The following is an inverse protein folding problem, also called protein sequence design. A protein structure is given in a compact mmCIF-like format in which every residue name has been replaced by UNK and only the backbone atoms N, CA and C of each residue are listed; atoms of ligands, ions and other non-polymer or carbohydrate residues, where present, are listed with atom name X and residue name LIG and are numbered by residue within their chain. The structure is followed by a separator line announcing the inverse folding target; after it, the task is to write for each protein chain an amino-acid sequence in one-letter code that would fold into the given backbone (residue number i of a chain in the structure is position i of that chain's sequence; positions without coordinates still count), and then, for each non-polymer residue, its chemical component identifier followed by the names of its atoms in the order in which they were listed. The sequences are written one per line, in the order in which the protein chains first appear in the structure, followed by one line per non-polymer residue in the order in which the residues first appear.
data_IF_412322165382
#
_entry.id   IF_412322165382
#
_cell.length_a   1.000
_cell.length_b   1.000
_cell.length_c   1.000
_cell.angle_alpha   90.00
_cell.angle_beta   90.00
_cell.angle_gamma   90.00
#
_symmetry.space_group_name_H-M   'P 1'
#
loop_
_entity.id
_entity.type
_entity.pdbx_description
1 polymer ?
#
# COMPACT_ATOMS: atom_id res chain seq x y z
N UNK A 1 35.04 -27.72 30.74
CA UNK A 1 34.05 -27.73 30.85
C UNK A 1 33.94 -26.50 31.36
N UNK A 2 34.08 -25.27 30.24
CA UNK A 2 33.05 -23.70 31.19
C UNK A 2 31.87 -23.18 29.89
N UNK A 3 30.35 -24.13 30.11
CA UNK A 3 29.10 -23.10 30.01
C UNK A 3 29.09 -22.10 28.99
N UNK A 4 28.12 -22.65 28.34
CA UNK A 4 27.10 -21.64 27.60
C UNK A 4 26.62 -20.54 28.29
N UNK A 5 27.01 -19.77 28.04
CA UNK A 5 26.14 -18.08 28.55
C UNK A 5 26.23 -16.89 27.71
N UNK A 6 25.55 -17.05 26.45
CA UNK A 6 25.66 -15.96 25.31
C UNK A 6 23.98 -16.46 24.65
N UNK A 7 22.95 -16.86 25.20
CA UNK A 7 21.89 -17.18 24.21
C UNK A 7 20.91 -16.88 25.53
N UNK A 8 20.57 -15.31 26.28
CA UNK A 8 19.44 -15.13 26.70
C UNK A 8 19.03 -13.63 26.54
N UNK A 9 19.38 -12.67 25.34
CA UNK A 9 19.17 -11.14 25.84
C UNK A 9 18.40 -10.55 24.76
N UNK A 10 18.19 -11.56 23.33
CA UNK A 10 16.95 -11.02 22.01
C UNK A 10 15.76 -11.19 22.25
N UNK A 11 15.38 -12.25 23.21
CA UNK A 11 14.10 -12.41 23.40
C UNK A 11 13.04 -10.99 24.34
N UNK A 12 13.71 -10.31 24.59
CA UNK A 12 12.97 -8.99 25.28
C UNK A 12 12.64 -7.67 24.74
N UNK A 13 13.39 -7.55 23.43
CA UNK A 13 13.25 -6.59 22.69
C UNK A 13 11.86 -6.80 21.46
N UNK A 14 11.23 -7.93 21.17
CA UNK A 14 10.18 -8.10 20.24
C UNK A 14 9.26 -7.47 20.62
N UNK A 15 8.87 -8.20 22.17
CA UNK A 15 7.85 -8.48 22.56
C UNK A 15 7.13 -6.36 23.31
N UNK A 16 8.20 -5.54 23.15
CA UNK A 16 8.02 -4.23 24.01
C UNK A 16 7.75 -3.62 22.47
N UNK A 17 7.97 -3.66 21.08
CA UNK A 17 7.54 -3.05 20.34
C UNK A 17 6.49 -3.01 19.56
N UNK A 18 5.71 -4.61 19.93
CA UNK A 18 4.27 -5.00 19.29
C UNK A 18 3.49 -4.76 20.29
N UNK A 19 3.51 -4.46 21.32
CA UNK A 19 2.66 -4.05 22.30
C UNK A 19 2.54 -2.77 22.11
N UNK A 20 3.76 -1.69 22.15
CA UNK A 20 3.66 -0.59 21.56
C UNK A 20 3.00 -0.14 20.58
N UNK A 21 3.35 -0.50 19.68
CA UNK A 21 2.99 -0.79 18.28
C UNK A 21 1.27 -1.09 18.04
N UNK A 22 0.75 -1.69 18.99
CA UNK A 22 -1.07 -2.03 18.62
C UNK A 22 -1.12 -1.05 19.88
N UNK A 23 -0.70 -0.57 20.71
CA UNK A 23 -1.70 0.92 21.82
C UNK A 23 -1.22 2.16 20.67
N UNK A 24 -0.59 2.88 19.88
CA UNK A 24 -1.03 3.62 18.62
C UNK A 24 -1.43 3.26 17.66
N UNK A 25 -1.77 1.89 17.17
CA UNK A 25 -2.78 1.54 16.27
C UNK A 25 -3.67 1.94 16.78
N UNK A 26 -4.23 1.48 18.12
CA UNK A 26 -5.77 1.30 18.39
C UNK A 26 -6.13 3.31 18.79
N UNK A 27 -4.82 3.81 19.49
CA UNK A 27 -5.48 5.54 19.76
C UNK A 27 -5.59 6.15 18.21
N UNK A 28 -4.53 4.94 16.89
CA UNK A 28 -4.83 6.21 15.80
C UNK A 28 -6.57 5.66 15.10
N UNK A 29 -6.66 4.71 15.72
CA UNK A 29 -7.90 3.88 14.75
C UNK A 29 -9.21 4.46 15.53
N UNK A 30 -9.05 4.94 16.89
CA UNK A 30 -10.03 5.93 17.85
C UNK A 30 -10.09 7.33 17.31
N UNK A 31 -8.66 7.63 16.88
CA UNK A 31 -8.58 9.47 16.34
C UNK A 31 -10.15 8.92 14.85
N UNK A 32 -9.52 8.03 14.14
CA UNK A 32 -10.20 8.09 12.70
C UNK A 32 -11.61 7.86 12.95
N UNK A 33 -12.20 6.96 14.28
CA UNK A 33 -13.66 6.87 14.15
C UNK A 33 -14.18 8.21 14.57
N UNK A 34 -13.60 8.83 15.75
CA UNK A 34 -14.17 10.25 15.89
C UNK A 34 -13.97 11.55 14.82
N UNK A 35 -13.09 10.90 13.59
CA UNK A 35 -12.61 11.94 12.30
C UNK A 35 -11.69 12.89 12.76
N UNK A 36 -10.99 13.03 13.90
CA UNK A 36 -9.82 13.08 13.91
C UNK A 36 -8.42 13.09 12.87
N UNK A 37 -8.53 12.95 11.63
CA UNK A 37 -8.10 12.15 11.06
C UNK A 37 -5.92 12.74 10.96
N UNK A 38 -6.00 14.18 11.49
CA UNK A 38 -4.41 14.30 11.55
C UNK A 38 -3.73 13.70 12.65
N UNK A 39 -4.63 13.66 13.75
CA UNK A 39 -4.48 12.87 14.88
C UNK A 39 -4.63 11.46 15.11
N UNK A 40 -5.56 10.74 13.85
CA UNK A 40 -5.29 9.15 13.24
C UNK A 40 -3.60 8.86 12.82
N UNK A 41 -3.66 10.14 11.72
CA UNK A 41 -2.02 9.83 10.93
C UNK A 41 -0.83 9.67 12.27
N UNK A 42 -0.60 10.69 12.96
CA UNK A 42 0.57 10.65 14.01
C UNK A 42 0.21 9.34 14.55
N UNK A 43 -0.65 9.05 15.33
CA UNK A 43 -0.89 7.60 16.07
C UNK A 43 -0.61 6.43 15.08
N UNK A 44 -1.32 6.32 13.64
CA UNK A 44 -0.75 5.57 12.83
C UNK A 44 0.71 5.44 12.26
N UNK A 45 0.79 6.64 12.13
CA UNK A 45 2.85 6.64 11.96
C UNK A 45 3.41 6.08 12.92
N UNK A 46 3.43 6.33 14.42
CA UNK A 46 4.17 5.94 15.29
C UNK A 46 3.90 4.44 15.39
N UNK A 47 2.93 3.81 15.23
CA UNK A 47 2.62 2.00 15.23
C UNK A 47 3.16 1.45 13.93
N UNK A 48 3.56 2.04 12.66
CA UNK A 48 4.25 1.88 11.68
C UNK A 48 5.68 1.92 11.52
N UNK A 49 5.85 2.94 12.55
CA UNK A 49 7.55 2.65 12.39
C UNK A 49 7.70 1.91 13.98
N UNK A 50 6.69 1.67 14.80
CA UNK A 50 7.73 0.38 15.89
C UNK A 50 6.84 -1.37 14.97
N UNK A 51 6.66 -1.09 13.96
CA UNK A 51 6.37 -2.45 13.29
C UNK A 51 5.79 -2.28 11.86
N UNK A 52 6.96 -1.53 11.12
CA UNK A 52 7.03 -1.64 9.42
C UNK A 52 5.99 -2.92 8.88
N UNK A 53 5.60 -4.15 9.07
CA UNK A 53 5.15 -5.06 8.89
C UNK A 53 4.07 -5.43 9.07
N UNK A 54 3.13 -4.48 9.66
CA UNK A 54 2.01 -4.41 10.37
C UNK A 54 1.15 -3.85 9.50
N UNK A 55 0.65 -4.80 8.27
CA UNK A 55 -0.07 -5.20 6.94
C UNK A 55 -1.91 -3.71 7.15
N UNK A 56 -1.89 -4.25 8.75
CA UNK A 56 -3.26 -3.85 9.08
C UNK A 56 -3.04 -2.00 9.50
N UNK A 57 -2.13 -1.49 10.20
CA UNK A 57 -1.45 -0.05 10.28
C UNK A 57 -1.01 0.34 8.97
N UNK A 58 -0.39 -0.48 7.98
CA UNK A 58 -0.38 0.72 6.15
C UNK A 58 -1.86 0.82 6.07
N UNK A 59 -2.93 -0.67 6.17
CA UNK A 59 -4.36 -0.69 5.59
C UNK A 59 -5.00 0.99 6.25
N UNK A 60 -4.97 0.96 7.39
CA UNK A 60 -5.81 1.90 8.20
C UNK A 60 -5.07 3.75 8.11
N UNK A 61 -3.72 3.70 7.59
CA UNK A 61 -2.93 4.59 7.30
C UNK A 61 -3.51 5.57 5.91
N UNK A 62 -3.76 4.23 4.86
CA UNK A 62 -4.32 4.37 3.76
C UNK A 62 -5.37 4.72 3.62
N UNK A 63 -6.73 4.37 4.70
CA UNK A 63 -8.25 4.73 4.61
C UNK A 63 -7.98 6.12 5.20
N UNK A 64 -7.65 6.26 5.89
CA UNK A 64 -7.12 7.50 6.51
C UNK A 64 -6.64 8.92 5.75
N UNK A 65 -5.96 8.49 4.47
CA UNK A 65 -4.87 9.49 3.88
C UNK A 65 -6.32 10.07 2.94
N UNK A 66 -7.08 8.84 2.44
CA UNK A 66 -7.39 8.92 1.40
C UNK A 66 -9.36 9.51 1.65
N UNK A 67 -9.34 9.63 3.18
CA UNK A 67 -10.89 10.01 3.58
C UNK A 67 -10.29 11.92 3.98
N UNK A 68 -9.18 12.01 3.80
CA UNK A 68 -8.49 13.96 3.78
C UNK A 68 -8.32 14.33 2.17
N UNK A 69 -8.63 13.04 1.53
CA UNK A 69 -8.66 13.06 -0.20
C UNK A 69 -6.70 13.17 -0.42
N UNK A 70 -5.71 12.95 0.07
CA UNK A 70 -4.35 12.91 0.34
C UNK A 70 -4.21 11.66 -0.53
N UNK A 71 -4.60 11.29 -1.82
CA UNK A 71 -4.42 10.40 -2.43
C UNK A 71 -3.13 9.53 -2.40
N UNK A 72 -2.07 10.37 -3.27
CA UNK A 72 -0.71 10.01 -3.25
C UNK A 72 -0.37 8.91 -1.72
N UNK A 73 -0.30 9.45 -0.89
CA UNK A 73 -0.18 9.31 0.53
C UNK A 73 -0.89 7.68 0.81
N UNK A 74 -1.90 7.75 0.77
CA UNK A 74 -3.14 6.87 0.53
C UNK A 74 -2.75 5.42 -0.40
N UNK A 75 -2.35 6.10 -1.43
CA UNK A 75 -1.87 5.13 -2.84
C UNK A 75 -0.70 4.62 -1.81
N UNK A 76 0.32 5.08 -1.68
CA UNK A 76 1.74 3.99 -1.09
C UNK A 76 1.52 3.55 0.21
N UNK A 77 0.34 3.51 1.30
CA UNK A 77 0.23 2.72 2.82
C UNK A 77 -0.73 2.11 1.74
N UNK A 78 -1.75 2.16 0.37
CA UNK A 78 -2.51 1.18 0.13
C UNK A 78 -1.67 -0.18 -0.62
N UNK A 79 -0.46 -0.18 -1.20
CA UNK A 79 0.74 -0.87 -1.87
C UNK A 79 1.46 -1.68 -0.69
N UNK A 80 1.93 -0.81 0.01
CA UNK A 80 2.57 -1.43 1.52
C UNK A 80 1.65 -2.31 2.01
N UNK A 81 0.56 -2.40 2.04
CA UNK A 81 -0.55 -3.19 2.65
C UNK A 81 -0.54 -4.21 1.54
N UNK A 82 -1.05 -4.10 0.99
CA UNK A 82 -0.86 -5.31 -0.30
C UNK A 82 0.38 -6.20 -0.23
N UNK A 83 1.06 -5.73 -0.46
CA UNK A 83 2.07 -6.28 -0.15
C UNK A 83 2.90 -7.36 0.90
N UNK A 84 2.52 -6.83 2.26
CA UNK A 84 2.38 -7.31 2.92
C UNK A 84 1.45 -8.56 3.54
N UNK A 85 0.80 -8.84 2.47
CA UNK A 85 -0.38 -9.74 3.00
C UNK A 85 -1.87 -9.45 3.36
N UNK A 86 -2.60 -8.01 2.81
CA UNK A 86 -3.77 -7.44 3.46
C UNK A 86 -4.58 -7.64 2.15
N UNK A 87 -5.13 -9.00 2.27
CA UNK A 87 -5.63 -9.66 0.61
C UNK A 87 -7.45 -9.74 1.36
N UNK A 88 -7.89 -9.09 2.40
CA UNK A 88 -9.10 -8.85 2.52
C UNK A 88 -10.11 -7.93 1.80
N UNK A 89 -10.83 -8.22 1.87
CA UNK A 89 -11.75 -7.72 0.84
C UNK A 89 -11.92 -5.93 1.12
N UNK A 90 -12.16 -5.83 1.96
CA UNK A 90 -12.19 -4.33 2.58
C UNK A 90 -10.71 -3.97 2.11
N UNK A 91 -9.52 -4.31 2.04
CA UNK A 91 -8.38 -4.11 1.57
C UNK A 91 -8.51 -3.82 0.60
N UNK A 92 -8.87 -4.72 -0.31
CA UNK A 92 -9.10 -4.70 -1.92
C UNK A 92 -9.87 -3.46 -2.50
N UNK A 93 -11.30 -3.32 -1.87
CA UNK A 93 -11.97 -2.16 -1.93
C UNK A 93 -11.28 -1.02 -1.63
N UNK A 94 -10.53 -0.74 -0.67
CA UNK A 94 -9.66 0.30 -0.45
C UNK A 94 -8.82 0.93 -1.31
N UNK A 95 -7.99 0.17 -2.02
CA UNK A 95 -7.30 0.21 -2.85
C UNK A 95 -7.93 0.20 -4.01
N UNK A 96 -8.70 0.02 -4.50
CA UNK A 96 -9.88 0.33 -5.84
C UNK A 96 -10.63 1.55 -5.73
N UNK A 97 -10.81 1.80 -4.75
CA UNK A 97 -11.28 3.60 -4.26
C UNK A 97 -10.17 4.25 -4.63
N UNK A 98 -8.69 4.26 -4.54
CA UNK A 98 -7.66 4.70 -4.65
C UNK A 98 -7.58 5.00 -5.61
N UNK A 99 -6.75 3.67 -6.48
CA UNK A 99 -6.53 3.55 -7.73
C UNK A 99 -7.90 4.34 -8.97
N UNK A 100 -9.20 3.89 -8.58
CA UNK A 100 -9.80 4.78 -9.66
C UNK A 100 -9.90 6.33 -9.47
N UNK A 101 -9.78 6.84 -8.08
CA UNK A 101 -10.01 8.22 -7.70
C UNK A 101 -8.33 9.06 -8.60
N UNK A 102 -7.18 8.23 -8.44
CA UNK A 102 -5.84 8.85 -8.88
C UNK A 102 -6.18 8.95 -10.80
N UNK A 103 -6.61 7.42 -11.03
CA UNK A 103 -6.59 6.90 -12.34
C UNK A 103 -7.63 8.78 -12.80
N UNK A 104 -8.75 8.54 -12.34
CA UNK A 104 -9.98 9.41 -12.70
C UNK A 104 -9.25 11.09 -12.90
N UNK A 105 -8.49 11.58 -11.50
CA UNK A 105 -7.81 12.86 -11.65
C UNK A 105 -6.86 13.05 -12.61
N UNK A 106 -5.94 11.82 -13.83
CA UNK A 106 -5.39 11.97 -14.30
C UNK A 106 -5.41 11.45 -15.93
N UNK A 107 -6.77 11.26 -15.95
CA UNK A 107 -7.68 10.73 -17.19
C UNK A 107 -7.03 9.86 -17.93
N UNK A 108 -6.81 8.74 -16.89
CA UNK A 108 -6.34 7.41 -17.68
C UNK A 108 -7.71 6.37 -18.71
N UNK A 109 -8.74 7.06 -17.87
CA UNK A 109 -9.95 6.92 -18.88
C UNK A 109 -10.56 7.83 -19.80
N UNK A 110 -10.44 7.75 -21.42
CA UNK A 110 -10.82 8.88 -22.03
C UNK A 110 -9.89 8.64 -23.24
N UNK A 111 -10.36 9.67 -24.19
CA UNK A 111 -10.06 9.45 -26.02
C UNK A 111 -8.30 9.12 -25.95
N UNK A 112 -7.93 9.77 -25.29
CA UNK A 112 -6.29 9.81 -24.89
C UNK A 112 -6.30 8.89 -23.92
N UNK A 113 -5.34 7.88 -24.24
CA UNK A 113 -4.78 7.01 -22.83
C UNK A 113 -3.60 6.94 -22.56
N UNK A 114 -3.32 7.38 -21.08
CA UNK A 114 -1.93 7.40 -20.65
C UNK A 114 -0.57 6.95 -21.26
N UNK A 115 0.33 7.12 -21.14
CA UNK A 115 1.40 6.52 -21.22
C UNK A 115 2.06 5.89 -20.83
N UNK A 116 2.77 4.91 -20.94
CA UNK A 116 3.32 4.21 -19.42
C UNK A 116 4.15 5.10 -18.36
N UNK A 117 4.57 6.10 -19.25
CA UNK A 117 5.65 7.06 -18.14
C UNK A 117 4.61 8.18 -17.68
N UNK A 118 3.56 8.53 -17.77
CA UNK A 118 2.23 9.09 -17.39
C UNK A 118 2.22 8.42 -16.56
N UNK A 119 2.02 7.10 -16.34
CA UNK A 119 0.99 6.70 -14.90
C UNK A 119 1.76 6.14 -14.65
N UNK A 120 3.81 5.70 -14.70
CA UNK A 120 4.83 6.33 -13.40
C UNK A 120 4.40 7.20 -12.85
N UNK A 121 4.77 8.75 -13.75
CA UNK A 121 4.36 9.66 -12.92
C UNK A 121 3.35 10.04 -12.10
N UNK A 122 1.98 9.16 -12.43
CA UNK A 122 0.66 9.06 -11.38
C UNK A 122 0.94 8.15 -10.13
N UNK A 123 1.29 6.95 -10.40
CA UNK A 123 1.48 6.05 -9.73
C UNK A 123 2.55 5.40 -9.15
N UNK A 124 3.94 6.53 -9.48
CA UNK A 124 5.28 6.11 -8.70
C UNK A 124 5.43 4.91 -9.58
N UNK A 125 6.58 4.49 -9.16
CA UNK A 125 7.09 3.31 -10.00
C UNK A 125 6.49 2.09 -9.53
N UNK A 126 6.16 0.87 -10.68
CA UNK A 126 5.66 -0.02 -10.43
C UNK A 126 6.15 -1.12 -9.30
N UNK A 127 5.30 -2.16 -9.17
CA UNK A 127 5.83 -3.49 -8.16
C UNK A 127 6.72 -4.27 -9.08
N UNK A 128 6.22 -4.65 -10.23
CA UNK A 128 6.63 -5.05 -11.35
C UNK A 128 6.39 -4.66 -12.75
N UNK A 129 7.39 -4.80 -13.63
CA UNK A 129 7.37 -4.38 -14.86
C UNK A 129 7.49 -6.21 -16.06
N UNK A 130 6.58 -6.08 -16.90
CA UNK A 130 6.63 -7.71 -17.89
C UNK A 130 7.09 -7.00 -19.01
N UNK A 131 7.93 -7.44 -19.63
CA UNK A 131 8.10 -6.92 -21.15
C UNK A 131 7.63 -8.69 -22.29
N UNK A 132 7.51 -8.45 -23.48
CA UNK A 132 7.94 -9.32 -24.20
C UNK A 132 9.20 -10.04 -24.82
N UNK A 133 9.21 -10.66 -25.62
CA UNK A 133 10.51 -11.38 -25.79
C UNK A 133 11.32 -10.52 -26.54
N UNK A 134 10.90 -9.38 -27.18
CA UNK A 134 11.67 -8.27 -27.65
C UNK A 134 11.94 -7.71 -27.06
N UNK A 135 11.62 -7.42 -25.64
CA UNK A 135 11.88 -6.40 -24.65
C UNK A 135 11.33 -5.09 -24.77
N UNK A 136 10.00 -5.18 -25.30
CA UNK A 136 9.19 -4.17 -24.91
C UNK A 136 8.09 -4.16 -24.05
N UNK A 137 7.76 -3.31 -23.27
CA UNK A 137 6.66 -3.12 -21.98
C UNK A 137 5.77 -3.75 -22.42
N UNK A 138 5.35 -4.92 -21.60
CA UNK A 138 3.57 -5.52 -22.15
C UNK A 138 3.15 -4.97 -20.87
N UNK A 139 3.41 -4.93 -19.56
CA UNK A 139 2.28 -4.49 -18.73
C UNK A 139 3.34 -4.07 -17.24
N UNK A 140 2.50 -3.05 -16.31
CA UNK A 140 2.89 -2.40 -15.36
C UNK A 140 2.00 -3.37 -13.89
N UNK A 141 2.45 -3.66 -12.86
CA UNK A 141 1.76 -4.47 -11.58
C UNK A 141 1.93 -3.19 -10.98
N UNK A 142 0.72 -3.06 -10.16
CA UNK A 142 0.54 -2.41 -8.70
C UNK A 142 -0.64 -2.65 -7.86
N UNK A 143 0.41 -3.48 -6.86
CA UNK A 143 -0.90 -4.75 -6.17
C UNK A 143 -1.19 -5.29 -6.94
N UNK A 144 -2.65 -5.51 -6.31
CA UNK A 144 -3.39 -6.44 -7.48
C UNK A 144 -4.06 -6.06 -8.78
N UNK A 145 -3.34 -4.49 -8.82
CA UNK A 145 -4.05 -4.41 -10.51
C UNK A 145 -2.46 -4.67 -11.50
N UNK A 146 -3.19 -4.88 -12.86
CA UNK A 146 -2.08 -4.92 -13.69
C UNK A 146 -2.75 -3.96 -15.19
N UNK A 147 -1.93 -3.11 -15.02
CA UNK A 147 -2.04 -2.14 -16.77
C UNK A 147 -1.46 -2.94 -17.55
N UNK A 148 -1.97 -2.95 -18.83
CA UNK A 148 -1.46 -3.74 -20.18
C UNK A 148 -0.94 -2.22 -20.97
N UNK A 149 0.39 -2.55 -21.20
CA UNK A 149 1.11 -2.03 -22.26
C UNK A 149 1.33 -2.31 -23.76
N UNK A 150 0.86 -1.72 -25.10
CA UNK A 150 0.88 -1.67 -25.58
C UNK A 150 1.37 -0.41 -26.89
N UNK A 151 2.60 -0.38 -27.36
CA UNK A 151 3.06 1.04 -28.06
C UNK A 151 3.27 1.84 -27.58
N UNK A 152 4.02 1.80 -26.10
CA UNK A 152 3.83 2.52 -25.19
C UNK A 152 2.55 3.19 -24.48
N UNK A 153 1.20 3.13 -24.75
CA UNK A 153 0.11 3.37 -24.24
C UNK A 153 -0.84 2.46 -23.13
N UNK A 154 -1.53 2.75 -22.55
CA UNK A 154 -2.03 2.08 -21.71
C UNK A 154 -3.24 1.15 -22.65
N UNK A 155 -3.73 -0.04 -22.67
CA UNK A 155 -4.48 -0.60 -23.29
C UNK A 155 -5.63 -1.04 -22.84
N UNK A 156 -5.42 -1.90 -21.24
CA UNK A 156 -6.03 -2.18 -20.89
C UNK A 156 -5.89 -2.56 -19.26
N UNK A 157 -7.18 -2.33 -18.35
CA UNK A 157 -6.77 -2.30 -16.80
C UNK A 157 -7.48 -4.14 -16.51
N UNK A 158 -6.68 -4.88 -15.31
CA UNK A 158 -7.34 -5.94 -15.09
C UNK A 158 -7.02 -5.98 -13.59
N UNK A 159 -7.59 -6.40 -13.02
CA UNK A 159 -7.75 -6.63 -11.38
C UNK A 159 -7.55 -8.54 -10.86
N UNK A 160 -6.18 -8.43 -10.40
CA UNK A 160 -5.79 -10.13 -10.43
C UNK A 160 -6.29 -10.22 -8.80
N UNK A 161 -6.83 -10.70 -8.82
CA UNK A 161 -7.96 -11.26 -7.74
C UNK A 161 -7.07 -12.33 -6.98
N UNK A 162 -6.92 -11.27 -5.79
CA UNK A 162 -6.42 -12.34 -4.73
C UNK A 162 -7.15 -12.94 -3.65
N UNK A 163 -8.12 -13.59 -4.48
CA UNK A 163 -8.87 -14.39 -3.94
C UNK A 163 -9.03 -16.03 -4.81
N UNK A 164 -7.94 -16.68 -4.83
CA UNK A 164 -8.25 -18.04 -4.54
C UNK A 164 -7.52 -18.51 -3.64
#
# INVERSE_FOLDING_TARGET
MKTYIFLAITALSFGCSSVKSDFSYQKGKDSFWNGHYDEAITHLKKAAELDPTSARTHQQLALTYERMGKLPEAWEHARIAYSLGAHSQSSFDIFTRIFRSLSAQHKFEGVRKPTAIDIVKTLGVADKYLHNDHGDLKALYYGPVCLHIDQGTLTSTEWVNAAR
#
